data_IF_933194703553
#
_entry.id   IF_933194703553
#
_cell.length_a   1.000
_cell.length_b   1.000
_cell.length_c   1.000
_cell.angle_alpha   90.00
_cell.angle_beta   90.00
_cell.angle_gamma   90.00
#
_symmetry.space_group_name_H-M   'P 1'
#
loop_
_entity.id
_entity.type
_entity.pdbx_description
1 polymer ?
#
# COMPACT_ATOMS: atom_id res chain seq x y z
N UNK A 1 44.84 45.87 32.89
CA UNK A 1 43.90 44.87 33.76
C UNK A 1 42.65 44.80 33.32
N UNK A 2 42.12 43.87 32.92
CA UNK A 2 41.62 42.34 33.92
C UNK A 2 40.18 42.81 34.46
N UNK A 3 39.05 42.43 34.67
CA UNK A 3 38.41 41.11 33.97
C UNK A 3 36.97 41.21 34.24
N UNK A 4 35.73 40.87 33.40
CA UNK A 4 35.60 40.17 31.98
C UNK A 4 34.47 40.23 31.50
N UNK A 5 33.73 39.70 30.39
CA UNK A 5 32.93 39.44 30.29
C UNK A 5 31.87 38.06 30.61
N UNK A 6 30.47 38.58 31.44
CA UNK A 6 29.99 37.24 31.60
C UNK A 6 28.25 37.53 30.37
N UNK A 7 28.77 36.88 29.32
CA UNK A 7 27.76 36.21 28.37
C UNK A 7 26.77 34.57 28.32
N UNK A 8 25.59 34.92 29.65
CA UNK A 8 24.94 33.97 29.42
C UNK A 8 24.30 32.98 28.03
N UNK A 9 24.91 31.81 28.06
CA UNK A 9 25.19 30.52 27.01
C UNK A 9 24.01 30.02 27.50
N UNK A 10 22.71 30.33 26.91
CA UNK A 10 21.30 28.58 26.86
C UNK A 10 21.60 28.21 26.21
N UNK A 11 21.95 26.89 26.84
CA UNK A 11 22.35 25.41 25.91
C UNK A 11 21.24 25.06 25.52
N UNK A 12 20.94 25.04 24.44
CA UNK A 12 20.23 24.74 23.71
C UNK A 12 20.22 23.00 23.44
N UNK A 13 19.76 22.12 24.39
CA UNK A 13 19.59 20.53 24.18
C UNK A 13 18.85 20.40 23.31
N UNK A 14 19.50 19.68 21.80
CA UNK A 14 19.28 19.12 20.42
C UNK A 14 18.66 17.71 21.12
N UNK A 15 17.26 17.35 21.80
CA UNK A 15 16.29 16.41 21.68
C UNK A 15 16.87 15.54 20.35
N UNK A 16 17.59 14.74 19.73
CA UNK A 16 17.71 13.75 19.32
C UNK A 16 16.79 12.86 19.69
N UNK A 17 15.61 12.62 19.42
CA UNK A 17 14.98 11.33 19.68
C UNK A 17 15.17 10.51 18.48
N UNK A 18 15.26 9.27 18.98
CA UNK A 18 15.69 8.06 18.06
C UNK A 18 14.77 8.12 16.99
N UNK A 19 15.76 8.35 15.66
CA UNK A 19 14.70 7.90 14.48
C UNK A 19 14.90 6.63 14.85
N UNK A 20 13.43 6.07 14.73
CA UNK A 20 13.30 4.54 14.29
C UNK A 20 13.66 4.14 13.35
N UNK A 21 14.69 3.52 13.13
CA UNK A 21 15.63 2.64 11.91
C UNK A 21 14.21 1.64 11.46
N UNK A 22 13.52 2.42 10.58
CA UNK A 22 12.84 1.03 9.61
C UNK A 22 13.22 0.27 9.26
N UNK A 23 12.87 -1.12 9.58
CA UNK A 23 13.85 -2.26 9.04
C UNK A 23 13.95 -2.33 7.92
N UNK A 24 14.50 -2.57 8.06
CA UNK A 24 15.09 -2.51 5.67
C UNK A 24 13.86 -3.13 5.14
N UNK A 25 12.97 -4.24 4.93
CA UNK A 25 12.39 -4.43 4.49
C UNK A 25 10.82 -3.78 4.26
N UNK A 26 10.87 -2.91 5.45
CA UNK A 26 9.53 -1.92 5.42
C UNK A 26 9.65 -0.37 4.55
N UNK A 27 11.12 -0.19 4.60
CA UNK A 27 11.78 1.07 3.35
C UNK A 27 11.27 0.87 1.87
N UNK A 28 11.71 -0.70 1.69
CA UNK A 28 11.57 -1.65 0.69
C UNK A 28 10.28 -1.88 -0.21
N UNK A 29 9.35 -2.56 0.78
CA UNK A 29 8.08 -2.71 0.65
C UNK A 29 7.00 -1.38 0.16
N UNK A 30 7.97 -0.08 1.12
CA UNK A 30 6.70 1.31 0.89
C UNK A 30 7.13 1.73 -0.57
N UNK A 31 8.87 1.48 -0.62
CA UNK A 31 9.15 2.55 -1.83
C UNK A 31 8.69 1.32 -3.11
N UNK A 32 8.09 0.28 -3.09
CA UNK A 32 7.59 -0.29 -4.03
C UNK A 32 5.78 -0.25 -4.30
N UNK A 33 5.33 -0.07 -3.29
CA UNK A 33 3.94 -0.06 -3.38
C UNK A 33 3.85 2.04 -3.58
N UNK A 34 4.58 2.65 -3.78
CA UNK A 34 4.61 3.85 -4.01
C UNK A 34 4.57 3.93 -5.66
N UNK A 35 5.30 2.74 -6.16
CA UNK A 35 5.87 2.80 -7.65
C UNK A 35 4.42 2.26 -7.98
N UNK A 36 3.57 1.20 -7.38
CA UNK A 36 2.69 0.52 -7.40
C UNK A 36 1.37 1.75 -7.58
N UNK A 37 1.25 2.54 -6.98
CA UNK A 37 0.01 3.56 -6.76
C UNK A 37 0.38 4.26 -8.04
N UNK A 38 1.60 4.54 -8.53
CA UNK A 38 1.86 5.10 -9.37
C UNK A 38 1.23 4.71 -10.69
N UNK A 39 1.73 3.60 -10.99
CA UNK A 39 1.43 2.80 -11.88
C UNK A 39 0.01 2.47 -12.14
N UNK A 40 -0.91 2.69 -11.27
CA UNK A 40 -2.46 2.33 -11.34
C UNK A 40 -2.72 3.53 -11.24
N UNK A 41 -2.26 4.69 -11.11
CA UNK A 41 -2.90 5.82 -11.31
C UNK A 41 -2.75 6.69 -12.95
N UNK A 42 -1.31 5.99 -13.04
CA UNK A 42 -1.39 6.05 -14.87
C UNK A 42 -1.69 4.98 -15.76
N UNK A 43 -2.58 4.00 -15.57
CA UNK A 43 -3.44 3.29 -16.01
C UNK A 43 -2.54 2.44 -17.06
N UNK A 44 -1.07 1.88 -16.54
CA UNK A 44 0.09 1.15 -16.86
C UNK A 44 0.38 -0.26 -16.67
N UNK A 45 0.01 -0.90 -17.65
CA UNK A 45 0.09 -2.61 -18.03
C UNK A 45 0.84 -3.24 -16.84
N UNK A 46 2.14 -2.40 -16.37
CA UNK A 46 2.78 -2.61 -15.57
C UNK A 46 2.67 -2.99 -13.93
N UNK A 47 1.41 -2.70 -13.53
CA UNK A 47 0.62 -2.86 -12.42
C UNK A 47 0.74 -4.40 -12.10
N UNK A 48 0.16 -5.23 -13.37
CA UNK A 48 -0.20 -6.43 -13.36
C UNK A 48 0.89 -7.18 -13.50
N UNK A 49 2.26 -6.62 -13.13
CA UNK A 49 3.47 -7.71 -13.28
C UNK A 49 4.26 -7.77 -11.60
N UNK A 50 3.71 -6.90 -10.53
CA UNK A 50 4.35 -6.84 -9.42
C UNK A 50 3.38 -7.74 -8.43
N UNK A 51 2.51 -8.99 -9.39
CA UNK A 51 1.71 -9.85 -8.07
C UNK A 51 2.37 -11.15 -8.29
N UNK A 52 2.51 -11.87 -7.42
CA UNK A 52 3.32 -13.26 -7.62
C UNK A 52 2.30 -14.03 -8.42
N UNK A 53 2.29 -14.85 -9.23
CA UNK A 53 1.45 -16.18 -10.38
C UNK A 53 0.50 -16.56 -9.02
N UNK A 54 1.15 -17.48 -7.96
CA UNK A 54 0.47 -17.72 -6.42
C UNK A 54 -0.19 -17.40 -5.46
N UNK A 55 -0.14 -15.74 -6.05
CA UNK A 55 -0.99 -14.82 -5.03
C UNK A 55 -2.16 -14.63 -4.82
N UNK A 56 -2.51 -14.38 -3.20
CA UNK A 56 -3.94 -14.98 -2.88
C UNK A 56 -4.93 -13.57 -2.77
N UNK A 57 -5.26 -13.59 -3.86
CA UNK A 57 -5.99 -11.87 -4.51
C UNK A 57 -7.62 -12.41 -4.29
N UNK A 58 -8.13 -11.89 -3.07
CA UNK A 58 -9.17 -11.88 -2.11
C UNK A 58 -10.65 -10.75 -2.25
N UNK A 59 -11.26 -10.43 -3.29
CA UNK A 59 -12.62 -9.60 -3.12
C UNK A 59 -13.27 -9.71 -2.14
N UNK A 60 -13.89 -9.09 -1.41
CA UNK A 60 -15.15 -8.87 -0.45
C UNK A 60 -16.14 -7.88 -1.06
N UNK A 61 -17.45 -8.60 -1.51
CA UNK A 61 -18.21 -7.32 -1.95
C UNK A 61 -19.31 -7.23 -0.88
N UNK A 62 -19.14 -6.27 0.04
CA UNK A 62 -20.48 -6.18 0.98
C UNK A 62 -21.85 -5.67 -0.08
N UNK A 63 -22.80 -6.23 1.16
CA UNK A 63 -24.55 -5.63 0.41
C UNK A 63 -25.08 -4.65 1.56
N UNK A 64 -26.15 -3.79 1.41
CA UNK A 64 -27.49 -3.86 2.35
C UNK A 64 -27.57 -4.74 3.27
N UNK A 65 -28.20 -4.83 3.91
CA UNK A 65 -28.74 -5.93 4.93
C UNK A 65 -30.00 -5.86 4.11
N UNK A 66 -30.60 -7.38 3.95
CA UNK A 66 -30.58 -8.42 4.75
C UNK A 66 -29.37 -9.12 3.60
N UNK A 67 -28.65 -8.82 2.71
CA UNK A 67 -28.01 -9.79 2.36
C UNK A 67 -26.33 -9.76 2.61
N UNK A 68 -25.87 -11.20 2.99
CA UNK A 68 -24.61 -11.05 3.46
C UNK A 68 -24.03 -10.66 2.24
N UNK A 69 -22.56 -10.91 2.91
CA UNK A 69 -21.38 -10.60 1.71
C UNK A 69 -21.24 -11.64 0.99
N UNK A 70 -20.29 -11.15 -0.27
CA UNK A 70 -20.10 -12.04 -1.00
C UNK A 70 -18.46 -12.07 -0.99
N UNK A 71 -17.65 -13.23 -0.36
CA UNK A 71 -16.32 -13.41 -1.16
C UNK A 71 -15.93 -13.73 -2.69
N UNK A 72 -14.78 -13.55 -3.24
CA UNK A 72 -14.42 -13.73 -4.80
C UNK A 72 -12.82 -14.25 -3.86
N UNK A 73 -12.46 -15.51 -4.18
CA UNK A 73 -10.99 -15.70 -4.70
C UNK A 73 -10.23 -15.78 -6.11
N UNK A 74 -8.61 -15.51 -6.10
CA UNK A 74 -8.18 -15.98 -7.44
C UNK A 74 -6.65 -15.79 -7.29
N UNK A 75 -6.01 -16.81 -8.25
CA UNK A 75 -4.34 -16.47 -7.97
C UNK A 75 -3.81 -14.99 -8.86
N UNK A 76 -3.14 -14.29 -8.65
CA UNK A 76 -2.14 -13.51 -8.65
C UNK A 76 -2.32 -13.66 -10.80
N UNK A 77 -1.89 -14.69 -10.89
CA UNK A 77 -1.80 -15.33 -12.51
C UNK A 77 -3.25 -14.88 -13.19
N UNK A 78 -4.37 -15.15 -12.52
CA UNK A 78 -5.78 -15.00 -13.30
C UNK A 78 -5.62 -13.09 -12.84
N UNK A 79 -5.80 -12.61 -11.85
CA UNK A 79 -6.09 -11.24 -11.32
C UNK A 79 -4.96 -10.39 -12.78
N UNK A 80 -3.77 -10.59 -12.62
CA UNK A 80 -2.81 -10.19 -13.74
C UNK A 80 -3.26 -9.87 -15.28
N UNK A 81 -4.29 -11.11 -15.28
CA UNK A 81 -4.55 -11.36 -16.74
C UNK A 81 -6.07 -10.16 -17.04
N UNK A 82 -6.54 -10.04 -15.81
CA UNK A 82 -8.20 -9.92 -15.94
C UNK A 82 -7.62 -8.31 -15.72
N UNK A 83 -6.49 -7.81 -14.97
CA UNK A 83 -5.85 -6.29 -14.79
C UNK A 83 -5.50 -5.82 -16.01
N UNK A 84 -4.73 -6.52 -16.69
CA UNK A 84 -4.04 -6.31 -18.00
C UNK A 84 -5.21 -6.02 -19.33
N UNK A 85 -6.38 -6.76 -19.17
CA UNK A 85 -7.79 -6.59 -20.08
C UNK A 85 -8.72 -5.36 -19.64
N UNK A 86 -8.89 -4.84 -18.28
CA UNK A 86 -9.61 -4.27 -17.30
C UNK A 86 -9.02 -2.84 -17.29
N UNK A 87 -7.69 -2.39 -17.65
CA UNK A 87 -7.05 -1.15 -17.43
C UNK A 87 -7.92 -0.21 -18.18
N UNK A 88 -7.60 -0.43 -19.54
CA UNK A 88 -8.40 0.59 -20.77
C UNK A 88 -10.14 1.12 -20.41
N UNK A 89 -10.31 0.35 -19.93
CA UNK A 89 -11.70 0.29 -18.93
C UNK A 89 -11.77 1.41 -17.81
N UNK A 90 -10.79 0.77 -17.01
CA UNK A 90 -10.81 1.83 -15.98
C UNK A 90 -10.29 2.84 -16.43
N UNK A 91 -9.30 3.43 -16.99
CA UNK A 91 -8.85 4.79 -17.91
C UNK A 91 -10.27 5.38 -18.43
N UNK A 92 -11.05 4.98 -19.40
CA UNK A 92 -11.98 5.60 -19.96
C UNK A 92 -12.98 5.82 -18.63
N UNK A 93 -12.99 5.02 -17.54
CA UNK A 93 -13.65 5.42 -16.69
C UNK A 93 -13.83 6.55 -15.75
N UNK A 94 -11.65 6.94 -15.29
CA UNK A 94 -11.87 7.71 -14.54
C UNK A 94 -11.25 6.54 -12.92
N UNK A 95 -11.16 4.86 -13.28
CA UNK A 95 -11.31 4.20 -12.22
C UNK A 95 -9.92 4.35 -10.71
N UNK A 96 -9.41 5.39 -10.96
CA UNK A 96 -8.84 5.32 -9.80
C UNK A 96 -9.08 5.04 -8.30
N UNK A 97 -8.20 5.10 -7.59
CA UNK A 97 -8.24 4.52 -6.26
C UNK A 97 -6.92 5.43 -5.75
N UNK A 98 -7.63 6.53 -4.54
CA UNK A 98 -6.38 6.82 -3.21
C UNK A 98 -6.22 6.53 -2.11
N UNK A 99 -4.93 6.47 -1.23
CA UNK A 99 -4.90 5.43 -0.50
C UNK A 99 -4.15 6.78 0.67
N UNK A 100 -5.25 6.02 1.75
CA UNK A 100 -4.68 7.12 3.18
C UNK A 100 -4.33 5.92 4.38
N UNK A 101 -4.14 6.21 5.74
CA UNK A 101 -4.01 5.77 6.70
C UNK A 101 -2.80 4.75 6.39
N UNK A 102 -1.81 4.96 5.78
CA UNK A 102 -1.44 3.46 5.24
C UNK A 102 -0.26 3.34 6.49
N UNK A 103 -0.31 1.99 6.82
CA UNK A 103 0.70 1.37 8.14
C UNK A 103 1.32 -0.20 7.36
N UNK A 104 2.16 0.53 7.79
CA UNK A 104 3.11 -0.65 6.82
C UNK A 104 4.19 -1.43 8.99
N UNK A 105 3.57 -2.80 8.52
CA UNK A 105 4.06 -3.97 9.58
C UNK A 105 4.98 -4.98 9.14
N UNK A 106 5.95 -5.95 9.56
CA UNK A 106 6.70 -6.71 9.10
C UNK A 106 5.63 -7.67 9.50
N UNK A 107 6.02 -8.85 8.64
CA UNK A 107 5.13 -9.78 8.11
C UNK A 107 6.01 -10.99 8.24
N UNK A 108 6.05 -12.62 8.52
CA UNK A 108 6.65 -13.43 8.10
C UNK A 108 7.18 -13.56 6.88
N UNK A 109 8.91 -14.41 6.78
CA UNK A 109 9.75 -14.51 5.38
C UNK A 109 10.30 -13.14 5.18
N UNK A 110 10.19 -12.16 5.70
CA UNK A 110 10.63 -10.41 5.51
C UNK A 110 9.86 -9.96 4.60
N UNK A 111 8.17 -10.46 4.53
CA UNK A 111 7.08 -9.42 4.28
C UNK A 111 6.48 -8.70 5.13
N UNK A 112 5.89 -7.64 4.44
CA UNK A 112 5.52 -6.68 4.95
C UNK A 112 4.42 -6.37 4.42
N UNK A 113 3.16 -6.47 5.29
CA UNK A 113 1.94 -5.81 5.44
C UNK A 113 1.54 -4.84 5.67
N UNK A 114 0.61 -4.41 4.63
CA UNK A 114 -0.12 -2.85 4.36
C UNK A 114 -1.20 -3.06 4.78
N UNK A 115 -2.02 -2.33 5.63
CA UNK A 115 -2.96 -1.79 6.15
C UNK A 115 -3.37 -0.24 5.52
N UNK A 116 -4.56 -0.36 4.91
CA UNK A 116 -4.81 1.50 3.95
C UNK A 116 -6.41 1.24 4.25
N UNK A 117 -6.66 2.65 4.28
CA UNK A 117 -8.00 3.32 3.82
C UNK A 117 -8.43 3.51 2.08
N UNK A 118 -8.81 2.80 1.18
CA UNK A 118 -8.54 3.14 0.08
C UNK A 118 -10.25 3.76 -0.11
N UNK A 119 -9.95 4.87 -1.00
CA UNK A 119 -11.12 5.85 -1.07
C UNK A 119 -11.28 5.59 -3.41
N UNK A 120 -12.24 5.03 -3.47
CA UNK A 120 -13.00 4.89 -4.99
C UNK A 120 -12.92 6.48 -5.29
N UNK A 121 -12.15 6.88 -6.41
CA UNK A 121 -12.49 8.23 -6.57
C UNK A 121 -13.91 8.59 -7.96
N UNK A 122 -14.41 6.85 -8.37
CA UNK A 122 -14.92 6.60 -9.42
C UNK A 122 -16.87 6.94 -8.27
N UNK A 123 -16.62 5.36 -7.26
CA UNK A 123 -17.32 4.81 -6.62
C UNK A 123 -17.81 5.82 -5.21
N UNK A 124 -17.00 6.86 -5.02
CA UNK A 124 -17.09 8.02 -3.79
C UNK A 124 -17.27 7.25 -2.49
N UNK A 125 -16.53 6.44 -2.40
CA UNK A 125 -16.06 4.99 -1.13
C UNK A 125 -15.34 4.69 -0.32
N UNK A 126 -15.22 4.89 1.05
CA UNK A 126 -14.00 4.32 1.47
C UNK A 126 -13.81 2.85 1.63
N UNK A 127 -12.83 2.14 2.14
CA UNK A 127 -13.07 0.58 2.24
C UNK A 127 -11.58 0.43 2.54
N UNK A 128 -11.86 -0.58 3.99
CA UNK A 128 -10.30 -1.28 4.09
C UNK A 128 -9.20 -1.82 3.31
N UNK A 129 -8.32 -1.63 2.87
CA UNK A 129 -7.48 -2.67 1.87
C UNK A 129 -6.30 -3.51 2.92
N UNK A 130 -5.90 -4.03 2.37
CA UNK A 130 -5.13 -5.40 2.55
C UNK A 130 -3.88 -5.35 1.83
N UNK A 131 -2.66 -5.09 2.18
CA UNK A 131 -1.65 -6.10 1.07
C UNK A 131 -0.36 -6.67 1.64
N UNK A 132 -0.16 -8.16 1.56
CA UNK A 132 1.38 -8.81 1.78
C UNK A 132 1.86 -8.68 0.75
N UNK A 133 3.57 -8.03 0.73
CA UNK A 133 3.89 -7.85 -0.37
C UNK A 133 5.81 -8.93 0.44
N UNK A 134 6.34 -9.02 -0.57
CA UNK A 134 7.66 -9.80 -0.29
C UNK A 134 8.24 -9.81 -1.16
N UNK A 135 9.67 -10.05 -0.41
CA UNK A 135 10.55 -10.16 -1.69
C UNK A 135 11.00 -11.54 -2.55
N UNK A 136 10.75 -11.88 -3.59
CA UNK A 136 11.37 -12.44 -4.31
C UNK A 136 12.47 -12.19 -5.27
N UNK A 137 13.00 -13.24 -5.96
CA UNK A 137 14.84 -13.45 -6.17
C UNK A 137 15.28 -11.79 -6.68
N UNK A 138 15.10 -11.19 -5.49
CA UNK A 138 15.34 -9.87 -5.76
C UNK A 138 14.53 -8.60 -6.02
N UNK A 139 13.26 -8.92 -6.24
CA UNK A 139 12.74 -7.72 -6.63
C UNK A 139 11.31 -8.21 -5.68
N UNK A 140 10.17 -6.57 -5.16
CA UNK A 140 9.66 -7.37 -4.22
C UNK A 140 8.06 -7.26 -5.31
N UNK A 141 7.27 -8.38 -4.38
CA UNK A 141 6.17 -9.04 -5.14
C UNK A 141 4.66 -8.76 -4.47
N UNK A 142 3.49 -8.43 -4.45
CA UNK A 142 2.34 -9.01 -3.80
C UNK A 142 2.02 -10.29 -3.45
N UNK A 143 2.01 -11.18 -3.02
CA UNK A 143 1.70 -12.45 -2.31
C UNK A 143 -0.02 -12.90 -1.87
N UNK A 144 -0.53 -11.07 -1.53
CA UNK A 144 -1.93 -11.32 -1.08
C UNK A 144 -2.49 -10.11 -0.95
N UNK A 145 -3.61 -9.87 -1.32
CA UNK A 145 -4.59 -8.62 -1.62
C UNK A 145 -5.92 -8.66 -1.25
N UNK A 146 -6.13 -7.96 -0.04
CA UNK A 146 -7.81 -8.02 0.68
C UNK A 146 -8.30 -6.87 0.04
N UNK A 147 -9.55 -6.99 -0.85
CA UNK A 147 -10.28 -5.81 -1.25
C UNK A 147 -11.60 -5.59 -0.91
N UNK A 148 -12.13 -4.80 -0.36
CA UNK A 148 -13.61 -4.96 -0.12
C UNK A 148 -14.12 -3.59 -1.20
N UNK A 149 -15.44 -3.93 -1.39
CA UNK A 149 -16.27 -3.47 -2.31
C UNK A 149 -17.63 -3.49 -1.49
N UNK A 150 -18.26 -2.34 -2.58
CA UNK A 150 -19.90 -1.52 -2.54
C UNK A 150 -20.18 -1.63 -3.69
N UNK A 151 -21.47 -1.95 -3.71
CA UNK A 151 -22.73 -2.06 -4.99
C UNK A 151 -22.49 -0.92 -5.74
#
# INVERSE_FOLDING_TARGET
MSRLFAKAVVMFALLCGPAAAQAPGVAGAKAFWDRQKALAEAFDARFADAYAADAQIIGVRNYPAPRPPREMRMTGDAWAKLTRVGMPLAKMQGDVSTYRDEAFAPAENDCVKLTATRHSERKKYDAPHEVVMCPRSGSWVIVREVTVTQP
#
